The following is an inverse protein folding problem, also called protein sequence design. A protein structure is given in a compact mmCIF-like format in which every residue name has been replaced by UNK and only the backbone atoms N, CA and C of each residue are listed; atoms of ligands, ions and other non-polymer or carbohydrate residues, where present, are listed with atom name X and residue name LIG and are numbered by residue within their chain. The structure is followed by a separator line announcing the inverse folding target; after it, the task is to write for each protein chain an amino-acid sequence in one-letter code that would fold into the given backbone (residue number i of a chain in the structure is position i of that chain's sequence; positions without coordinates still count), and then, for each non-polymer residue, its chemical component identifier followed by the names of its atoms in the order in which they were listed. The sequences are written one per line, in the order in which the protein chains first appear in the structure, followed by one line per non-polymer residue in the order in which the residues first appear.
data_IF_454422924416
#
_entry.id   IF_454422924416
#
_cell.length_a   1.000
_cell.length_b   1.000
_cell.length_c   1.000
_cell.angle_alpha   90.00
_cell.angle_beta   90.00
_cell.angle_gamma   90.00
#
_symmetry.space_group_name_H-M   'P 1'
#
loop_
_entity.id
_entity.type
_entity.pdbx_description
1 polymer ?
#
# COMPACT_ATOMS: atom_id res chain seq x y z
N UNK A 1 3.81 -7.33 -32.36
CA UNK A 1 4.01 -5.77 -32.69
C UNK A 1 3.10 -5.38 -32.44
N UNK A 2 1.86 -5.14 -33.22
CA UNK A 2 0.31 -5.12 -32.92
C UNK A 2 -0.03 -4.79 -30.92
N UNK A 3 0.00 -5.60 -30.55
CA UNK A 3 -0.38 -6.11 -29.07
C UNK A 3 0.60 -4.99 -28.51
N UNK A 4 1.87 -5.16 -28.63
CA UNK A 4 2.60 -4.03 -28.10
C UNK A 4 2.21 -2.67 -28.06
N UNK A 5 1.94 -2.45 -28.99
CA UNK A 5 1.63 -0.94 -29.53
C UNK A 5 0.21 -0.36 -28.86
N UNK A 6 -0.62 -1.47 -28.58
CA UNK A 6 -1.46 -0.93 -28.11
C UNK A 6 -1.58 -0.93 -26.86
N UNK A 7 -0.98 -1.59 -25.89
CA UNK A 7 -0.03 -1.71 -24.12
C UNK A 7 0.04 -0.14 -24.46
N UNK A 8 1.07 -0.16 -25.12
CA UNK A 8 2.13 1.15 -24.75
C UNK A 8 1.30 2.45 -25.17
N UNK A 9 0.01 2.53 -26.14
CA UNK A 9 -0.88 3.39 -27.02
C UNK A 9 -1.93 3.45 -25.03
N UNK A 10 -2.56 2.80 -24.39
CA UNK A 10 -3.36 2.41 -22.99
C UNK A 10 -2.80 3.31 -21.97
N UNK A 11 -1.24 3.16 -22.14
CA UNK A 11 -0.21 3.27 -20.48
C UNK A 11 -0.02 4.86 -20.58
N UNK A 12 0.12 5.49 -22.06
CA UNK A 12 0.37 7.12 -22.41
C UNK A 12 -1.50 7.22 -22.38
N UNK A 13 -2.24 6.91 -22.40
CA UNK A 13 -3.86 7.16 -22.24
C UNK A 13 -4.11 7.50 -20.96
N UNK A 14 -3.48 6.10 -19.82
CA UNK A 14 -3.71 6.18 -18.27
C UNK A 14 -3.24 7.72 -17.53
N UNK A 15 -1.82 7.71 -18.50
CA UNK A 15 -0.96 8.36 -17.78
C UNK A 15 -1.34 9.84 -18.32
N UNK A 16 -1.80 10.37 -19.03
CA UNK A 16 -2.46 12.01 -19.75
C UNK A 16 -3.74 11.87 -18.69
N UNK A 17 -4.66 10.69 -18.46
CA UNK A 17 -5.58 10.51 -17.45
C UNK A 17 -5.09 11.04 -15.85
N UNK A 18 -4.35 10.61 -15.56
CA UNK A 18 -3.38 11.07 -14.30
C UNK A 18 -2.78 12.23 -14.35
N UNK A 19 -2.11 12.77 -15.19
CA UNK A 19 -1.63 14.18 -15.62
C UNK A 19 -3.12 15.25 -15.40
N UNK A 20 -4.25 14.87 -16.07
CA UNK A 20 -5.14 16.08 -16.39
C UNK A 20 -5.96 16.18 -15.25
N UNK A 21 -6.03 14.73 -14.25
CA UNK A 21 -7.21 14.72 -13.85
C UNK A 21 -8.59 14.16 -13.85
N UNK A 22 -8.37 13.59 -15.32
CA UNK A 22 -9.44 13.57 -16.39
C UNK A 22 -9.58 14.70 -17.46
N UNK A 23 -10.33 14.51 -18.19
CA UNK A 23 -10.19 15.53 -19.33
C UNK A 23 -11.14 15.35 -20.53
N UNK A 24 -11.69 16.27 -20.96
CA UNK A 24 -12.95 16.15 -22.07
C UNK A 24 -12.77 17.36 -23.51
N UNK A 25 -12.58 16.65 -24.55
CA UNK A 25 -12.40 17.47 -25.76
C UNK A 25 -13.46 17.73 -26.22
N UNK A 26 -13.33 19.23 -26.56
CA UNK A 26 -14.97 20.13 -26.66
C UNK A 26 -14.62 19.88 -28.30
N UNK A 27 -16.20 19.56 -29.40
CA UNK A 27 -16.47 19.50 -30.38
C UNK A 27 -16.33 17.54 -30.85
N UNK A 28 -15.77 17.26 -29.86
CA UNK A 28 -15.11 15.88 -30.54
C UNK A 28 -15.80 14.75 -29.88
N UNK A 29 -16.75 15.05 -28.49
CA UNK A 29 -17.69 14.44 -27.12
C UNK A 29 -16.61 13.31 -26.98
N UNK A 30 -15.40 13.37 -27.01
CA UNK A 30 -14.32 12.48 -26.29
C UNK A 30 -14.15 12.70 -24.36
N UNK A 31 -14.72 12.03 -23.48
CA UNK A 31 -14.65 12.63 -22.34
C UNK A 31 -14.14 11.65 -21.67
N UNK A 32 -12.60 11.41 -20.73
CA UNK A 32 -12.43 10.47 -19.70
C UNK A 32 -12.26 11.17 -18.36
N UNK A 33 -13.50 10.84 -18.03
CA UNK A 33 -13.39 11.81 -16.62
C UNK A 33 -13.05 10.30 -15.41
N UNK A 34 -12.50 9.06 -15.99
CA UNK A 34 -12.22 8.19 -14.93
C UNK A 34 -11.16 7.35 -15.30
N UNK A 35 -9.89 6.72 -14.68
CA UNK A 35 -9.01 6.15 -14.89
C UNK A 35 -9.19 4.39 -15.00
N UNK A 36 -9.87 4.05 -14.31
CA UNK A 36 -10.43 2.69 -14.64
C UNK A 36 -10.84 1.90 -15.76
N UNK A 37 -11.90 2.23 -16.30
CA UNK A 37 -12.10 1.25 -18.08
C UNK A 37 -10.55 1.76 -18.65
N UNK A 38 -9.89 2.48 -19.68
CA UNK A 38 -8.81 2.54 -19.67
C UNK A 38 -7.51 1.52 -19.11
N UNK A 39 -7.43 1.18 -17.26
CA UNK A 39 -6.57 0.67 -16.66
C UNK A 39 -7.03 -0.84 -17.25
N UNK A 40 -8.13 -1.23 -16.64
CA UNK A 40 -8.54 -2.80 -16.81
C UNK A 40 -8.21 -3.03 -18.11
N UNK A 41 -8.83 -2.69 -19.15
CA UNK A 41 -7.80 -2.55 -20.59
C UNK A 41 -6.62 -2.57 -20.65
N UNK A 42 -6.11 -2.00 -20.08
CA UNK A 42 -4.41 -2.32 -19.79
C UNK A 42 -4.25 -3.43 -19.52
N UNK A 43 -4.20 -3.90 -18.59
CA UNK A 43 -4.38 -4.48 -17.76
C UNK A 43 -4.72 -6.13 -18.28
N UNK A 44 -5.80 -6.20 -18.73
CA UNK A 44 -6.20 -7.59 -20.01
C UNK A 44 -5.47 -7.62 -21.13
N UNK A 45 -4.95 -6.55 -21.47
CA UNK A 45 -3.65 -6.73 -22.82
C UNK A 45 -2.74 -6.61 -21.82
N UNK A 46 -1.91 -6.69 -20.76
CA UNK A 46 -0.68 -7.09 -20.19
C UNK A 46 -0.80 -8.44 -19.80
N UNK A 47 -1.86 -9.01 -19.36
CA UNK A 47 -2.11 -10.35 -19.07
C UNK A 47 -2.30 -11.57 -20.16
N UNK A 48 -2.68 -11.07 -21.19
CA UNK A 48 -2.73 -11.58 -22.63
C UNK A 48 -1.66 -11.51 -23.28
N UNK A 49 -0.65 -10.54 -23.37
CA UNK A 49 0.83 -10.50 -23.44
C UNK A 49 1.58 -10.87 -23.11
N UNK A 50 1.88 -11.57 -22.09
CA UNK A 50 2.61 -12.46 -21.27
C UNK A 50 3.04 -13.48 -22.08
N UNK A 51 2.05 -14.59 -22.13
CA UNK A 51 2.38 -15.85 -22.35
C UNK A 51 2.20 -15.94 -24.77
N UNK A 52 1.53 -15.10 -24.99
CA UNK A 52 2.09 -14.99 -26.56
C UNK A 52 3.11 -14.63 -26.78
N UNK A 53 3.84 -13.57 -26.11
CA UNK A 53 5.30 -13.41 -26.24
C UNK A 53 6.00 -14.30 -25.83
N UNK A 54 5.93 -15.38 -24.99
CA UNK A 54 6.47 -16.08 -24.31
C UNK A 54 6.97 -17.80 -25.04
N UNK A 55 6.02 -17.34 -25.84
CA UNK A 55 6.05 -18.70 -27.17
C UNK A 55 7.43 -18.89 -28.14
N UNK A 56 7.82 -17.86 -27.99
CA UNK A 56 9.32 -18.03 -28.76
C UNK A 56 10.94 -18.40 -27.78
N UNK A 57 10.37 -18.99 -26.26
CA UNK A 57 11.34 -19.52 -25.69
C UNK A 57 10.60 -20.58 -24.64
N UNK A 58 11.02 -21.66 -25.29
CA UNK A 58 10.82 -22.99 -24.15
C UNK A 58 10.44 -22.81 -22.93
N UNK A 59 8.90 -23.74 -22.99
CA UNK A 59 8.26 -24.71 -22.43
C UNK A 59 7.52 -24.25 -21.01
N UNK A 60 8.67 -23.01 -20.06
CA UNK A 60 7.88 -22.89 -18.97
C UNK A 60 7.99 -21.33 -18.45
N UNK A 61 6.67 -20.54 -18.42
CA UNK A 61 6.35 -19.33 -17.59
C UNK A 61 7.33 -18.80 -16.66
N UNK A 62 8.19 -18.53 -16.85
CA UNK A 62 8.80 -17.96 -15.58
C UNK A 62 8.48 -17.72 -14.44
N UNK A 63 9.12 -17.75 -13.01
CA UNK A 63 8.58 -16.93 -11.81
C UNK A 63 7.98 -15.52 -11.92
N UNK A 64 8.86 -15.27 -12.85
CA UNK A 64 8.86 -13.67 -12.76
C UNK A 64 7.95 -12.84 -13.39
N UNK A 65 6.96 -13.64 -14.44
CA UNK A 65 6.10 -13.62 -15.88
C UNK A 65 4.89 -14.12 -15.17
N UNK A 66 4.90 -14.91 -14.18
CA UNK A 66 3.38 -15.25 -12.97
C UNK A 66 3.30 -14.68 -12.02
N UNK A 67 4.70 -13.70 -11.44
CA UNK A 67 4.61 -12.95 -10.78
C UNK A 67 4.08 -12.05 -11.21
N UNK A 68 3.70 -11.03 -12.26
CA UNK A 68 3.24 -10.27 -13.01
C UNK A 68 1.95 -10.62 -13.11
N UNK A 69 1.36 -11.89 -13.69
CA UNK A 69 0.43 -12.11 -13.95
C UNK A 69 -0.66 -12.20 -12.50
N UNK A 70 0.02 -12.71 -11.51
CA UNK A 70 -1.14 -12.19 -10.38
C UNK A 70 -1.12 -11.07 -9.98
N UNK A 71 0.38 -10.07 -10.36
CA UNK A 71 -0.29 -8.45 -9.82
C UNK A 71 -1.49 -8.32 -10.73
N UNK A 72 -1.39 -8.30 -12.16
CA UNK A 72 -2.12 -7.43 -12.71
C UNK A 72 -3.63 -8.18 -12.87
N UNK A 73 -3.95 -9.36 -12.98
CA UNK A 73 -4.95 -9.83 -12.46
C UNK A 73 -5.71 -9.54 -10.74
N UNK A 74 -4.72 -9.72 -9.97
CA UNK A 74 -5.23 -8.97 -8.64
C UNK A 74 -6.06 -7.49 -8.50
N UNK A 75 -4.42 -6.92 -9.48
CA UNK A 75 -5.31 -5.64 -9.54
C UNK A 75 -6.49 -5.27 -10.52
N UNK A 76 -6.62 -5.53 -11.42
CA UNK A 76 -8.24 -6.11 -12.38
C UNK A 76 -9.42 -6.08 -11.31
N UNK A 77 -9.21 -7.26 -10.74
CA UNK A 77 -10.21 -7.57 -9.77
C UNK A 77 -10.28 -6.78 -8.84
N UNK A 78 -9.73 -6.13 -8.05
CA UNK A 78 -9.77 -4.78 -7.14
C UNK A 78 -10.35 -3.31 -7.48
N UNK A 79 -9.97 -3.06 -8.72
CA UNK A 79 -10.62 -2.26 -9.46
C UNK A 79 -11.74 -2.36 -10.11
N UNK A 80 -12.48 -3.28 -10.30
CA UNK A 80 -13.51 -3.67 -11.33
C UNK A 80 -14.97 -3.45 -10.47
N UNK A 81 -14.78 -3.40 -9.28
CA UNK A 81 -16.12 -2.78 -8.61
C UNK A 81 -16.62 -1.48 -9.45
N UNK A 82 -15.84 -0.21 -9.98
CA UNK A 82 -15.79 0.83 -10.37
C UNK A 82 -16.85 1.93 -9.23
N UNK A 83 -16.62 1.10 -8.04
CA UNK A 83 -16.69 2.13 -6.82
C UNK A 83 -16.01 2.87 -6.09
N UNK A 84 -16.18 4.38 -6.04
CA UNK A 84 -15.15 4.96 -5.18
C UNK A 84 -16.15 5.09 -3.05
N UNK A 85 -15.30 4.73 -2.66
CA UNK A 85 -15.88 4.45 -1.32
C UNK A 85 -15.48 5.65 -0.85
N UNK A 86 -16.35 5.86 0.14
CA UNK A 86 -15.35 7.08 1.68
C UNK A 86 -15.54 6.33 3.00
N UNK A 87 -14.49 7.15 3.76
CA UNK A 87 -14.37 6.83 4.89
C UNK A 87 -13.44 7.55 5.56
N UNK A 88 -13.89 7.97 6.70
CA UNK A 88 -13.21 9.24 7.71
C UNK A 88 -11.69 8.87 7.64
N UNK A 89 -11.77 7.60 8.26
CA UNK A 89 -10.54 6.82 8.58
C UNK A 89 -8.90 6.59 7.32
N UNK A 90 -9.53 6.57 6.07
CA UNK A 90 -8.62 7.31 5.17
C UNK A 90 -8.59 8.76 4.50
N UNK A 91 -8.91 9.82 4.66
CA UNK A 91 -9.01 10.96 4.38
C UNK A 91 -7.54 11.41 4.45
N UNK A 92 -7.05 11.38 6.07
CA UNK A 92 -5.70 12.10 5.96
C UNK A 92 -4.80 11.29 5.23
N UNK A 93 -4.87 10.02 4.69
CA UNK A 93 -3.91 8.90 4.15
C UNK A 93 -4.16 9.50 2.59
N UNK A 94 -5.27 10.12 2.28
CA UNK A 94 -6.01 10.57 0.84
C UNK A 94 -5.07 12.01 0.75
N UNK A 95 -5.46 12.77 1.41
CA UNK A 95 -4.85 14.23 1.08
C UNK A 95 -3.06 14.43 1.38
N UNK A 96 -2.60 13.43 2.53
CA UNK A 96 -0.94 13.93 3.05
C UNK A 96 -0.69 13.36 1.52
N UNK A 97 -0.28 12.97 0.53
CA UNK A 97 0.40 12.58 -0.37
C UNK A 97 0.41 14.12 -1.21
N UNK A 98 -0.68 15.35 -1.21
CA UNK A 98 -0.63 16.34 -2.18
C UNK A 98 -0.18 16.98 -0.96
N UNK A 99 -0.22 17.48 0.16
CA UNK A 99 0.38 18.16 1.52
C UNK A 99 2.36 17.73 0.36
N UNK A 100 2.43 16.70 1.28
CA UNK A 100 4.54 16.20 0.61
C UNK A 100 4.30 16.45 -0.14
N UNK A 101 3.62 16.45 -1.61
CA UNK A 101 4.23 16.83 -2.73
C UNK A 101 4.53 18.11 -3.51
N UNK A 102 3.80 19.35 -2.52
CA UNK A 102 3.36 20.55 -2.89
C UNK A 102 4.00 20.99 -2.26
N UNK A 103 3.94 21.12 -0.65
CA UNK A 103 4.59 21.77 0.14
C UNK A 103 6.16 21.38 0.95
N UNK A 104 6.01 19.88 0.96
CA UNK A 104 7.23 19.01 1.52
C UNK A 104 6.92 18.89 3.28
N UNK A 105 5.74 18.70 3.59
CA UNK A 105 5.65 18.98 5.09
C UNK A 105 4.49 17.75 5.52
N UNK A 106 4.03 16.98 6.80
CA UNK A 106 2.97 16.35 6.42
C UNK A 106 1.92 16.81 7.72
N UNK A 107 1.65 18.44 7.77
CA UNK A 107 0.25 18.89 7.73
C UNK A 107 -0.73 18.45 7.08
N UNK A 108 -1.73 18.90 7.38
CA UNK A 108 -2.71 19.10 6.63
C UNK A 108 -3.82 20.44 6.41
N UNK A 109 -2.69 22.09 6.40
CA UNK A 109 -3.27 22.99 6.95
C UNK A 109 -4.18 23.78 5.51
N UNK A 110 -3.50 22.75 4.66
CA UNK A 110 -4.00 23.43 3.11
C UNK A 110 -5.69 22.72 2.60
N UNK A 111 -5.66 21.94 3.43
CA UNK A 111 -7.18 21.32 3.42
C UNK A 111 -8.50 21.59 4.08
N UNK A 112 -8.76 22.81 4.45
CA UNK A 112 -9.85 23.56 5.38
C UNK A 112 -11.23 22.39 5.35
N UNK A 113 -11.92 21.83 4.14
CA UNK A 113 -12.61 21.11 4.27
C UNK A 113 -12.26 19.75 5.35
N UNK A 114 -11.31 19.30 5.48
CA UNK A 114 -11.20 18.40 6.43
C UNK A 114 -11.84 18.87 7.81
N UNK A 115 -11.60 20.22 8.32
CA UNK A 115 -11.74 20.35 9.85
C UNK A 115 -12.84 21.38 9.68
N UNK A 116 -13.63 22.04 8.59
CA UNK A 116 -14.33 23.18 8.48
C UNK A 116 -15.34 22.93 9.76
N UNK A 117 -15.79 21.52 10.21
CA UNK A 117 -17.11 21.69 10.90
C UNK A 117 -16.71 21.14 12.59
N UNK A 118 -15.14 21.15 13.19
CA UNK A 118 -14.03 21.24 13.71
C UNK A 118 -13.22 20.31 13.74
N UNK A 119 -12.26 19.87 14.39
CA UNK A 119 -11.68 18.75 14.32
C UNK A 119 -11.88 17.11 14.51
N UNK A 120 -11.84 16.50 13.54
CA UNK A 120 -12.78 15.54 13.72
C UNK A 120 -11.32 14.17 14.24
N UNK A 121 -12.02 12.69 14.78
CA UNK A 121 -11.53 11.66 15.28
C UNK A 121 -10.36 11.71 14.36
N UNK A 122 -9.66 11.48 13.44
CA UNK A 122 -8.56 11.16 12.29
C UNK A 122 -7.76 12.54 12.17
N UNK A 123 -8.05 13.64 12.69
CA UNK A 123 -7.14 14.49 12.91
C UNK A 123 -6.93 14.68 14.13
N UNK A 124 -5.68 15.53 14.28
CA UNK A 124 -5.39 16.23 16.04
C UNK A 124 -4.75 17.67 15.32
N UNK A 125 -5.11 19.08 16.32
CA UNK A 125 -4.05 20.07 16.42
C UNK A 125 -3.15 19.98 17.27
N UNK A 126 -1.89 20.08 16.60
CA UNK A 126 -0.77 20.04 17.46
C UNK A 126 0.34 20.70 16.52
N UNK A 127 0.98 21.47 17.62
CA UNK A 127 1.94 22.56 17.21
C UNK A 127 1.62 23.27 16.59
N UNK A 128 0.38 24.03 16.30
CA UNK A 128 0.19 24.73 15.47
C UNK A 128 -0.44 24.30 14.33
N UNK A 129 -0.74 23.26 13.74
CA UNK A 129 -0.74 22.47 12.44
C UNK A 129 -1.61 21.61 12.80
N UNK A 130 -2.64 21.16 12.08
CA UNK A 130 -3.28 20.04 11.48
C UNK A 130 -2.73 18.73 11.03
N UNK A 131 -2.30 17.94 11.80
CA UNK A 131 -2.06 16.69 11.98
C UNK A 131 -2.90 14.72 11.76
N UNK A 132 -2.37 14.02 10.62
CA UNK A 132 -2.66 12.99 10.72
C UNK A 132 -2.78 12.13 11.91
N UNK A 133 -3.68 12.10 12.68
CA UNK A 133 -3.47 10.91 14.15
C UNK A 133 -3.24 9.52 13.49
N UNK A 134 -4.03 8.84 12.31
CA UNK A 134 -3.05 7.86 11.48
C UNK A 134 -1.74 7.96 10.78
N UNK A 135 -1.23 6.73 11.16
CA UNK A 135 0.43 6.71 10.70
C UNK A 135 0.38 7.40 9.44
N UNK A 136 1.66 7.68 8.21
CA UNK A 136 2.16 7.79 7.40
C UNK A 136 1.93 6.89 6.35
N UNK A 137 2.43 5.91 6.91
CA UNK A 137 2.91 4.90 5.90
C UNK A 137 2.06 4.51 4.90
N UNK A 138 0.92 4.65 4.56
CA UNK A 138 0.15 4.89 3.98
C UNK A 138 0.05 5.99 2.60
N UNK A 139 0.29 7.06 3.27
CA UNK A 139 0.36 8.26 1.97
C UNK A 139 1.88 8.32 1.41
N UNK A 140 2.65 7.65 2.35
CA UNK A 140 4.52 7.52 1.83
C UNK A 140 4.10 6.82 0.74
N UNK A 141 4.05 5.05 0.63
CA UNK A 141 3.74 4.34 -0.28
C UNK A 141 2.79 4.95 -1.34
N UNK A 142 1.85 5.68 -1.44
CA UNK A 142 0.68 6.40 -2.65
C UNK A 142 1.47 7.61 -3.21
N UNK A 143 2.26 8.20 -2.57
CA UNK A 143 3.32 9.72 -3.33
C UNK A 143 3.23 9.63 -5.08
N UNK A 144 3.76 8.10 -5.48
CA UNK A 144 4.23 8.00 -7.11
C UNK A 144 2.66 7.94 -7.94
N UNK A 145 1.45 7.97 -7.37
CA UNK A 145 0.47 7.50 -8.07
C UNK A 145 0.32 8.99 -7.90
N UNK A 146 0.48 9.98 -6.95
CA UNK A 146 -0.18 11.05 -6.77
C UNK A 146 0.88 12.17 -7.99
N UNK A 147 2.08 11.93 -7.75
CA UNK A 147 2.97 12.95 -8.80
C UNK A 147 2.75 13.10 -9.97
N UNK A 148 1.98 12.07 -10.83
CA UNK A 148 1.68 12.89 -12.02
C UNK A 148 0.44 13.98 -12.29
N UNK A 149 -0.09 14.02 -11.17
CA UNK A 149 -1.76 14.79 -11.02
C UNK A 149 -1.11 16.27 -10.15
N UNK A 150 -0.41 15.88 -9.55
CA UNK A 150 0.16 17.25 -8.63
C UNK A 150 1.30 18.14 -9.91
N UNK A 151 1.67 17.04 -10.88
CA UNK A 151 2.63 17.92 -11.85
C UNK A 151 1.49 18.78 -12.64
N UNK A 152 0.81 17.63 -12.94
CA UNK A 152 -0.50 18.55 -13.87
C UNK A 152 -1.36 19.40 -13.17
N UNK A 153 -1.24 19.63 -12.26
CA UNK A 153 -2.14 20.87 -11.34
C UNK A 153 -3.50 20.45 -11.07
N UNK A 154 -4.04 19.22 -10.85
CA UNK A 154 -4.86 18.83 -10.46
C UNK A 154 -5.26 19.58 -9.10
N UNK A 155 -6.60 20.11 -9.28
CA UNK A 155 -6.87 20.65 -7.99
C UNK A 155 -6.94 19.88 -7.02
N UNK A 156 -7.00 19.87 -5.59
CA UNK A 156 -7.69 18.44 -4.23
C UNK A 156 -9.34 18.59 -3.93
N UNK A 157 -9.81 19.78 -4.50
CA UNK A 157 -11.26 19.63 -4.51
C UNK A 157 -11.93 19.09 -5.28
N UNK A 158 -10.83 18.08 -6.42
CA UNK A 158 -11.05 17.40 -7.65
C UNK A 158 -11.89 15.93 -7.27
N UNK A 159 -12.55 15.30 -7.70
CA UNK A 159 -13.13 14.17 -6.96
C UNK A 159 -12.43 12.92 -7.63
N UNK A 160 -11.15 13.15 -8.79
CA UNK A 160 -10.01 12.50 -9.00
C UNK A 160 -9.54 11.81 -8.17
N UNK A 161 -9.22 12.82 -6.96
CA UNK A 161 -8.62 12.71 -5.67
C UNK A 161 -8.82 11.23 -4.76
N UNK A 162 -9.98 10.89 -5.31
CA UNK A 162 -10.40 9.52 -4.82
C UNK A 162 -10.40 8.75 -5.67
N UNK A 163 -9.93 8.47 -6.85
CA UNK A 163 -9.39 7.84 -8.07
C UNK A 163 -8.36 7.35 -7.72
N UNK A 164 -7.59 8.50 -7.15
CA UNK A 164 -5.95 8.09 -6.65
C UNK A 164 -5.59 7.16 -5.54
N UNK A 165 -6.65 7.53 -4.53
CA UNK A 165 -6.54 6.67 -3.55
C UNK A 165 -7.01 5.77 -3.57
N UNK A 166 -8.09 5.15 -4.42
CA UNK A 166 -8.97 3.63 -4.79
C UNK A 166 -7.70 2.85 -5.58
N UNK A 167 -6.60 3.36 -6.78
CA UNK A 167 -5.85 2.97 -7.68
C UNK A 167 -4.54 3.00 -6.59
N UNK A 168 -4.29 3.83 -5.92
CA UNK A 168 -3.29 3.28 -4.52
C UNK A 168 -3.48 1.88 -3.90
N UNK A 169 -4.13 2.44 -3.09
CA UNK A 169 -4.86 1.14 -2.50
C UNK A 169 -4.62 -0.31 -3.04
N UNK A 170 -5.76 -0.29 -4.13
CA UNK A 170 -5.47 -1.56 -5.17
C UNK A 170 -4.15 -1.84 -5.14
N UNK A 171 -3.23 -1.02 -6.17
CA UNK A 171 -1.79 -1.45 -6.36
C UNK A 171 -1.24 -1.90 -5.19
N UNK A 172 -1.30 -1.61 -4.20
CA UNK A 172 0.06 -1.93 -2.88
C UNK A 172 -0.90 -3.14 -2.76
N UNK A 173 -2.01 -3.29 -2.15
CA UNK A 173 -2.29 -4.81 -1.78
C UNK A 173 -2.51 -5.73 -3.32
N UNK A 174 -2.34 -5.38 -4.69
CA UNK A 174 -1.99 -6.51 -5.61
C UNK A 174 -0.77 -6.18 -5.09
N UNK A 175 0.65 -5.53 -5.14
CA UNK A 175 1.90 -6.23 -5.13
C UNK A 175 1.92 -6.83 -4.24
N UNK A 176 1.14 -6.91 -2.80
CA UNK A 176 1.59 -7.76 -1.60
C UNK A 176 1.43 -8.97 -1.99
N UNK A 177 0.02 -9.31 -2.85
CA UNK A 177 -0.53 -10.74 -3.11
C UNK A 177 0.55 -11.08 -4.07
N UNK A 178 1.34 -10.68 -5.12
CA UNK A 178 2.48 -10.76 -6.46
C UNK A 178 3.66 -11.03 -5.21
N UNK A 179 4.03 -10.48 -4.06
CA UNK A 179 5.00 -10.72 -3.46
C UNK A 179 5.18 -11.75 -3.07
N UNK A 180 3.73 -12.06 -2.16
CA UNK A 180 3.35 -13.15 -1.54
C UNK A 180 3.41 -14.59 -2.49
N UNK A 181 2.97 -14.13 -3.43
CA UNK A 181 3.31 -15.55 -4.79
C UNK A 181 4.71 -15.93 -5.26
N UNK A 182 5.47 -14.72 -5.50
CA UNK A 182 6.87 -15.44 -5.65
C UNK A 182 7.54 -15.85 -4.31
N UNK A 183 7.53 -15.20 -3.15
CA UNK A 183 7.40 -15.98 -1.80
C UNK A 183 7.28 -17.43 -1.58
N UNK A 184 5.76 -17.68 -1.37
CA UNK A 184 5.71 -19.05 -1.25
C UNK A 184 5.91 -20.00 -2.58
N UNK A 185 6.00 -19.40 -3.72
CA UNK A 185 7.06 -20.15 -5.15
C UNK A 185 8.02 -20.96 -4.22
N UNK A 186 8.82 -20.26 -3.71
CA UNK A 186 10.16 -20.76 -3.38
C UNK A 186 10.20 -21.64 -2.52
N UNK A 187 9.27 -21.92 -1.52
CA UNK A 187 9.10 -22.86 -0.41
C UNK A 187 8.18 -24.23 -0.89
N UNK A 188 7.18 -23.92 -1.92
CA UNK A 188 5.77 -25.08 -2.16
C UNK A 188 5.85 -24.72 -4.13
N UNK A 189 5.05 -25.57 -4.59
CA UNK A 189 4.94 -25.87 -6.13
C UNK A 189 3.85 -24.85 -6.20
N UNK A 190 3.74 -24.95 -7.84
CA UNK A 190 2.81 -23.79 -7.85
C UNK A 190 1.45 -23.70 -8.14
N UNK A 191 0.94 -24.86 -7.67
CA UNK A 191 -0.44 -24.87 -7.56
C UNK A 191 -0.89 -24.71 -6.54
N UNK A 192 -0.33 -25.01 -5.32
CA UNK A 192 -0.15 -24.52 -3.96
C UNK A 192 0.28 -22.95 -3.33
N UNK A 193 1.19 -22.68 -4.34
CA UNK A 193 1.26 -20.98 -3.90
C UNK A 193 0.23 -19.98 -4.90
N UNK A 194 -0.47 -20.33 -5.70
CA UNK A 194 -2.19 -20.23 -6.37
C UNK A 194 -3.26 -20.13 -5.43
N UNK A 195 -3.00 -21.15 -5.09
CA UNK A 195 -4.26 -21.32 -3.83
C UNK A 195 -3.97 -20.38 -3.03
N UNK A 196 -2.85 -20.49 -1.69
CA UNK A 196 -2.53 -19.72 -0.58
C UNK A 196 -2.61 -18.24 -1.00
N UNK A 197 -2.38 -17.37 -2.44
CA UNK A 197 -2.36 -16.30 -2.74
C UNK A 197 -3.87 -15.74 -2.90
N UNK A 198 -4.58 -16.82 -3.65
CA UNK A 198 -5.85 -16.38 -4.09
C UNK A 198 -6.67 -16.29 -2.58
N UNK A 199 -6.68 -17.10 -1.94
CA UNK A 199 -7.33 -17.26 -0.53
C UNK A 199 -6.39 -15.80 0.31
N UNK A 200 -5.32 -15.52 -0.34
CA UNK A 200 -4.96 -14.26 0.60
C UNK A 200 -5.64 -12.62 0.07
N UNK A 201 -5.35 -13.34 -1.42
CA UNK A 201 -6.02 -11.75 -2.04
C UNK A 201 -7.76 -11.71 -2.21
N UNK A 202 -8.36 -13.22 -2.43
CA UNK A 202 -9.93 -12.93 -2.90
C UNK A 202 -10.80 -13.34 -1.53
N UNK A 203 -9.66 -14.39 -0.61
CA UNK A 203 -10.88 -15.05 0.73
C UNK A 203 -10.63 -14.00 1.85
N UNK A 204 -9.42 -12.92 1.88
CA UNK A 204 -9.43 -12.12 3.06
C UNK A 204 -10.24 -10.26 2.59
N UNK A 205 -10.21 -9.98 3.64
CA UNK A 205 -10.07 -8.60 3.70
C UNK A 205 -9.17 -7.94 3.04
N UNK A 206 -8.63 -7.92 2.49
CA UNK A 206 -7.12 -7.85 1.18
C UNK A 206 -8.51 -7.41 0.06
N UNK A 207 -9.33 -8.31 -0.52
CA UNK A 207 -10.64 -7.46 -1.16
C UNK A 207 -11.37 -6.81 -1.14
N UNK A 208 -12.38 -6.89 0.30
CA UNK A 208 -13.31 -6.36 1.13
C UNK A 208 -13.00 -4.83 1.23
N UNK A 209 -11.83 -5.13 2.16
CA UNK A 209 -11.23 -3.42 2.67
C UNK A 209 -10.25 -2.93 2.24
N UNK A 210 -8.94 -3.78 2.19
CA UNK A 210 -7.63 -3.13 2.19
C UNK A 210 -7.64 -2.72 0.55
N UNK A 211 -7.82 -3.35 -0.42
CA UNK A 211 -7.39 -2.76 -2.01
C UNK A 211 -9.19 -1.67 -2.55
N UNK A 212 -9.77 -1.28 -1.10
CA UNK A 212 -11.09 -0.48 -1.81
C UNK A 212 -10.35 0.78 -1.39
N UNK A 213 -9.70 1.08 -0.32
CA UNK A 213 -9.27 2.28 0.49
C UNK A 213 -8.05 2.56 0.56
N UNK A 214 -7.00 3.71 1.30
CA UNK A 214 -6.20 3.90 1.51
C UNK A 214 -5.64 3.33 3.06
N UNK A 215 -6.06 2.52 3.41
CA UNK A 215 -6.06 2.03 4.99
C UNK A 215 -4.89 1.83 5.33
N UNK A 216 -4.51 1.93 6.64
CA UNK A 216 -3.62 1.59 7.14
C UNK A 216 -2.88 -0.39 7.04
N UNK A 217 -3.96 -0.89 6.47
CA UNK A 217 -4.08 -2.57 5.68
C UNK A 217 -2.94 -2.72 4.57
N UNK A 218 -3.43 -1.91 4.00
CA UNK A 218 -3.00 -2.45 2.76
C UNK A 218 -1.24 -2.11 2.67
N UNK A 219 -0.43 -0.66 3.37
CA UNK A 219 0.90 -0.65 3.22
C UNK A 219 1.24 -1.67 4.29
N UNK A 220 0.63 -2.33 5.22
CA UNK A 220 1.20 -2.62 6.12
C UNK A 220 1.23 -4.46 5.34
N UNK A 221 0.16 -5.19 4.83
CA UNK A 221 0.34 -6.06 4.20
C UNK A 221 1.72 -5.95 3.24
N UNK A 222 1.61 -5.41 2.57
CA UNK A 222 3.13 -4.93 1.76
C UNK A 222 4.51 -4.90 2.06
N UNK A 223 4.32 -4.35 3.50
CA UNK A 223 5.95 -4.21 4.09
C UNK A 223 5.83 -5.67 4.53
N UNK A 224 4.86 -6.62 5.23
CA UNK A 224 4.98 -7.78 5.47
C UNK A 224 5.16 -8.80 4.66
N UNK A 225 4.57 -8.76 3.97
CA UNK A 225 5.05 -9.61 2.43
C UNK A 225 6.53 -9.75 1.81
N UNK A 226 7.06 -7.79 1.97
CA UNK A 226 8.45 -8.10 1.68
C UNK A 226 9.15 -8.60 2.69
N UNK A 227 8.52 -8.60 4.01
CA UNK A 227 9.86 -9.04 4.90
C UNK A 227 10.21 -10.73 4.76
N UNK A 228 8.84 -11.16 4.72
CA UNK A 228 8.54 -12.73 4.45
C UNK A 228 9.61 -12.70 3.18
N UNK A 229 9.76 -12.45 1.88
CA UNK A 229 10.15 -12.29 0.67
C UNK A 229 11.69 -12.35 1.35
N UNK A 230 12.49 -11.27 1.96
CA UNK A 230 13.50 -11.04 2.23
C UNK A 230 13.92 -12.05 3.00
N UNK A 231 13.08 -13.01 4.15
CA UNK A 231 13.38 -14.01 4.64
C UNK A 231 14.08 -15.33 4.29
N UNK A 232 12.71 -15.59 3.48
CA UNK A 232 12.63 -16.74 2.67
C UNK A 232 13.93 -16.93 1.75
N UNK A 233 13.56 -16.23 0.83
CA UNK A 233 15.18 -15.39 0.19
C UNK A 233 16.36 -15.81 0.73
N UNK A 234 16.79 -15.34 2.19
CA UNK A 234 17.17 -15.41 3.11
C UNK A 234 18.29 -17.16 3.01
N UNK A 235 16.81 -17.71 3.23
CA UNK A 235 17.52 -19.51 2.78
C UNK A 235 18.50 -19.60 1.86
N UNK A 236 18.57 -19.34 0.75
CA UNK A 236 19.53 -19.40 -0.27
C UNK A 236 20.75 -18.27 -0.23
N UNK A 237 20.42 -17.02 0.17
CA UNK A 237 20.68 -15.94 0.30
C UNK A 237 20.49 -15.09 1.25
N UNK A 238 21.87 -15.40 2.74
CA UNK A 238 21.84 -15.01 3.98
C UNK A 238 21.30 -13.34 3.88
N UNK A 239 22.21 -12.32 2.72
CA UNK A 239 22.19 -11.20 2.78
C UNK A 239 20.87 -10.84 2.93
N UNK A 240 19.89 -11.36 2.00
CA UNK A 240 18.46 -10.71 2.42
C UNK A 240 17.99 -10.89 3.73
N UNK A 241 18.37 -11.85 4.71
CA UNK A 241 17.80 -11.68 5.94
C UNK A 241 17.76 -9.85 6.61
N UNK A 242 19.34 -9.58 6.46
CA UNK A 242 19.54 -8.45 7.00
C UNK A 242 18.86 -7.18 6.24
N UNK A 243 18.26 -7.91 4.63
CA UNK A 243 17.37 -6.67 3.95
C UNK A 243 15.87 -6.79 4.66
N UNK A 244 15.82 -7.51 6.08
CA UNK A 244 13.99 -7.74 6.22
C UNK A 244 13.82 -6.85 7.27
N UNK A 245 14.99 -5.93 7.50
CA UNK A 245 15.02 -4.76 8.89
C UNK A 245 14.19 -3.68 8.40
N UNK A 246 14.32 -3.10 7.02
CA UNK A 246 13.77 -2.31 6.28
C UNK A 246 11.80 -2.36 6.40
N UNK A 247 11.47 -3.29 5.90
CA UNK A 247 10.01 -3.43 5.82
C UNK A 247 9.61 -3.97 6.57
N UNK A 248 10.16 -4.63 8.06
CA UNK A 248 10.10 -4.70 9.42
C UNK A 248 10.04 -3.46 10.20
N UNK A 249 10.43 -2.60 9.96
CA UNK A 249 10.26 -1.28 10.81
C UNK A 249 9.26 -0.72 10.14
N UNK A 250 8.74 -0.48 8.30
CA UNK A 250 8.35 0.45 7.52
C UNK A 250 6.82 -0.53 8.12
N UNK A 251 7.03 -2.04 8.36
CA UNK A 251 5.10 -2.37 8.83
C UNK A 251 4.89 -1.69 9.99
N UNK A 252 5.63 -1.14 10.90
CA UNK A 252 5.47 -0.57 12.15
C UNK A 252 4.92 0.54 12.05
N UNK A 253 5.79 1.20 11.13
CA UNK A 253 5.11 3.01 10.85
C UNK A 253 3.67 2.96 9.88
N UNK A 254 3.66 1.97 9.42
CA UNK A 254 2.34 1.88 8.52
C UNK A 254 1.18 1.44 9.49
N UNK A 255 1.87 0.51 10.54
CA UNK A 255 0.35 0.11 11.42
C UNK A 255 1.08 -0.01 12.74
N UNK A 256 0.73 0.57 13.69
CA UNK A 256 1.65 0.26 14.84
C UNK A 256 1.48 -1.58 15.49
N UNK A 257 0.38 -1.44 15.14
CA UNK A 257 -0.18 -2.73 16.01
C UNK A 257 0.93 -3.99 14.90
N UNK A 258 1.57 -4.18 14.13
CA UNK A 258 2.06 -5.07 13.73
C UNK A 258 3.61 -5.27 14.24
N UNK A 259 3.93 -4.47 15.31
CA UNK A 259 4.97 -4.65 16.63
C UNK A 259 4.76 -6.20 17.17
N UNK A 260 3.85 -6.34 17.56
CA UNK A 260 4.23 -7.78 17.49
C UNK A 260 4.54 -8.63 16.74
N UNK A 261 4.18 -8.72 15.63
CA UNK A 261 4.49 -9.49 14.63
C UNK A 261 6.01 -9.51 14.15
N UNK A 262 6.45 -8.02 14.35
CA UNK A 262 7.65 -7.63 13.51
C UNK A 262 8.48 -8.15 14.95
N UNK A 263 8.06 -8.19 16.24
CA UNK A 263 8.94 -8.71 17.50
C UNK A 263 9.49 -10.12 17.11
N UNK A 264 8.12 -10.74 16.90
CA UNK A 264 8.45 -12.29 16.41
C UNK A 264 9.51 -12.88 15.88
N UNK A 265 9.51 -11.55 14.46
CA UNK A 265 10.61 -11.87 13.12
C UNK A 265 11.33 -11.85 13.53
N UNK A 266 11.47 -10.49 14.74
CA UNK A 266 13.41 -10.12 14.79
C UNK A 266 14.27 -10.96 15.88
N UNK A 267 13.13 -11.60 16.73
CA UNK A 267 13.70 -12.70 17.81
C UNK A 267 13.97 -13.69 16.86
N UNK A 268 13.37 -14.44 16.16
CA UNK A 268 13.38 -15.45 15.19
C UNK A 268 15.15 -14.92 14.75
N UNK A 269 14.97 -13.90 13.64
CA UNK A 269 16.21 -13.50 12.72
C UNK A 269 17.52 -13.47 14.22
N UNK A 270 17.55 -12.92 15.57
CA UNK A 270 18.54 -12.79 16.39
C UNK A 270 18.80 -14.17 17.18
N UNK A 271 17.93 -14.75 17.29
CA UNK A 271 18.31 -15.81 17.69
C UNK A 271 18.82 -17.13 16.85
N UNK A 272 18.05 -17.05 15.37
CA UNK A 272 19.00 -18.15 14.05
C UNK A 272 19.80 -17.41 13.34
N UNK A 273 19.69 -16.11 12.95
CA UNK A 273 20.63 -15.56 11.94
C UNK A 273 21.64 -14.43 12.84
N UNK A 274 22.27 -14.66 13.86
CA UNK A 274 22.74 -13.71 14.63
C UNK A 274 23.95 -12.88 13.77
N UNK A 275 24.20 -13.57 13.15
CA UNK A 275 25.24 -12.64 11.90
C UNK A 275 24.37 -11.74 10.91
N UNK A 276 23.60 -11.75 10.79
CA UNK A 276 22.86 -11.02 9.95
C UNK A 276 21.74 -9.96 11.13
N UNK A 277 21.68 -10.43 12.32
CA UNK A 277 21.30 -9.80 13.03
C UNK A 277 21.34 -7.67 12.97
N UNK A 278 22.74 -7.69 12.91
CA UNK A 278 23.50 -6.65 13.02
C UNK A 278 22.65 -5.74 11.65
N UNK A 279 22.81 -6.77 10.20
CA UNK A 279 22.31 -6.00 8.99
C UNK A 279 20.73 -5.77 9.32
N UNK A 280 20.19 -6.69 10.10
CA UNK A 280 18.90 -6.17 10.30
C UNK A 280 18.26 -4.94 10.69
N UNK A 281 19.44 -4.91 12.30
CA UNK A 281 19.38 -3.29 12.80
C UNK A 281 19.37 -2.47 11.87
N UNK A 282 20.68 -2.44 11.29
CA UNK A 282 20.50 -1.58 10.60
C UNK A 282 19.78 -1.35 9.12
N UNK A 283 19.33 -1.99 8.70
CA UNK A 283 18.25 -1.67 7.75
C UNK A 283 17.43 -1.42 7.88
N UNK A 284 17.08 -1.43 9.27
CA UNK A 284 15.96 -0.77 10.22
C UNK A 284 15.98 0.26 10.66
N UNK A 285 16.88 1.03 10.63
CA UNK A 285 17.03 2.46 11.09
C UNK A 285 16.95 3.53 10.55
N UNK A 286 16.77 3.63 8.83
CA UNK A 286 16.11 4.21 8.04
C UNK A 286 14.37 4.50 8.45
N UNK A 287 13.93 3.99 8.35
CA UNK A 287 12.45 3.97 9.04
C UNK A 287 12.72 3.96 10.03
N UNK A 288 12.96 3.60 11.34
CA UNK A 288 12.69 4.03 12.67
C UNK A 288 13.06 5.52 13.14
N UNK A 289 14.31 5.59 12.36
CA UNK A 289 14.91 7.38 12.45
C UNK A 289 13.68 8.41 12.00
N UNK A 290 13.07 7.87 10.72
CA UNK A 290 12.16 9.06 9.98
C UNK A 290 10.94 8.78 11.12
N UNK A 291 10.63 7.74 11.50
CA UNK A 291 9.26 7.56 11.83
C UNK A 291 9.68 8.38 13.84
N UNK A 292 10.65 8.37 14.56
CA UNK A 292 11.54 9.43 15.69
C UNK A 292 11.05 10.82 15.36
N UNK A 293 11.94 11.41 14.53
CA UNK A 293 11.89 12.44 13.52
C UNK A 293 10.52 12.99 13.73
N UNK A 294 9.89 12.44 12.46
CA UNK A 294 7.88 12.72 12.28
C UNK A 294 7.58 12.90 13.77
N UNK A 295 7.41 11.96 14.67
CA UNK A 295 7.00 12.13 15.74
C UNK A 295 7.57 13.48 17.21
N UNK A 296 8.43 13.31 16.91
CA UNK A 296 9.21 14.79 17.50
C UNK A 296 8.78 15.92 16.81
N UNK A 297 8.80 16.32 15.62
CA UNK A 297 8.72 17.32 14.75
C UNK A 297 7.19 17.68 14.85
N UNK A 298 6.74 16.97 15.20
CA UNK A 298 4.65 17.02 14.95
C UNK A 298 3.86 16.97 15.65
N UNK A 299 4.75 15.95 16.91
CA UNK A 299 3.52 15.81 18.12
C UNK A 299 4.26 16.53 19.27
N UNK A 300 6.02 16.81 19.48
CA UNK A 300 6.57 16.90 20.58
C UNK A 300 7.05 15.75 21.46
N UNK A 301 6.72 14.40 20.94
CA UNK A 301 6.74 13.15 21.42
C UNK A 301 7.16 12.30 20.59
N UNK A 302 8.42 12.17 20.38
CA UNK A 302 9.16 11.13 19.28
C UNK A 302 8.62 9.41 19.41
N UNK A 303 8.63 9.40 21.02
CA UNK A 303 7.62 7.66 21.08
C UNK A 303 5.77 7.35 21.16
N UNK A 304 5.45 8.60 20.41
CA UNK A 304 4.22 8.41 20.37
C UNK A 304 3.67 7.25 19.31
N UNK A 305 2.50 6.83 19.60
CA UNK A 305 2.07 6.13 19.00
C UNK A 305 0.68 6.09 18.94
N UNK A 306 0.36 5.57 17.77
CA UNK A 306 -1.82 6.04 17.56
C UNK A 306 -2.33 5.06 18.66
N UNK A 307 -1.45 4.70 19.38
CA UNK A 307 -2.64 3.70 20.22
C UNK A 307 -1.49 4.02 21.52
N UNK A 308 -2.31 4.64 22.74
CA UNK A 308 -0.97 4.59 23.38
C UNK A 308 -1.17 3.65 24.90
N UNK A 309 -0.22 2.49 25.20
CA UNK A 309 -0.19 1.52 25.94
C UNK A 309 -0.64 2.00 26.74
N UNK A 310 -0.46 2.96 27.85
CA UNK A 310 -0.82 3.63 29.04
C UNK A 310 -2.48 4.03 29.47
N UNK A 311 -2.94 4.26 28.02
CA UNK A 311 -5.08 4.20 28.55
C UNK A 311 -5.14 3.86 28.72
N UNK A 312 -5.63 3.58 30.14
CA UNK A 312 -6.22 2.38 31.24
C UNK A 312 -7.54 1.84 30.47
N UNK A 313 -8.00 3.10 30.27
CA UNK A 313 -9.84 2.92 29.33
C UNK A 313 -9.48 1.44 28.16
N UNK A 314 -8.44 1.48 26.81
CA UNK A 314 -8.65 0.56 25.91
C UNK A 314 -8.66 -1.04 26.61
N UNK A 315 -8.30 -1.12 27.83
CA UNK A 315 -7.71 -2.49 27.59
C UNK A 315 -8.76 -2.82 29.21
N UNK A 316 -10.07 -2.31 29.40
CA UNK A 316 -10.93 -2.26 30.47
C UNK A 316 -11.41 -3.29 30.12
N UNK A 317 -11.71 -3.93 29.17
CA UNK A 317 -12.71 -4.91 28.53
C UNK A 317 -12.38 -6.42 29.23
N UNK A 318 -13.80 -6.81 30.37
CA UNK A 318 -13.19 -8.43 30.82
C UNK A 318 -12.72 -8.95 29.52
N UNK A 319 -11.47 -10.14 29.52
CA UNK A 319 -10.88 -11.24 28.71
C UNK A 319 -12.36 -11.78 28.51
N UNK A 320 -13.24 -12.35 29.22
CA UNK A 320 -14.85 -13.36 28.98
C UNK A 320 -15.46 -12.66 28.17
N UNK A 321 -15.48 -11.16 27.79
CA UNK A 321 -16.60 -10.37 26.53
C UNK A 321 -16.14 -10.73 25.53
N UNK A 322 -14.84 -11.33 25.29
CA UNK A 322 -14.56 -11.96 23.82
C UNK A 322 -14.67 -13.64 23.84
N UNK A 323 -15.36 -14.37 24.93
CA UNK A 323 -15.13 -15.85 24.60
C UNK A 323 -16.47 -16.81 24.33
N UNK A 324 -17.49 -15.43 24.36
CA UNK A 324 -18.64 -15.96 23.93
C UNK A 324 -19.80 -15.35 25.19
N UNK A 325 -20.72 -14.61 24.68
CA UNK A 325 -22.19 -14.13 25.19
C UNK A 325 -22.44 -15.67 25.65
N UNK A 326 -22.42 -15.86 26.99
CA UNK A 326 -23.64 -17.02 27.87
C UNK A 326 -24.33 -16.12 28.81
N UNK A 327 -24.83 -15.02 27.89
CA UNK A 327 -26.18 -14.63 29.14
C UNK A 327 -27.04 -14.41 28.37
#
# INVERSE_FOLDING_TARGET
MLLTGAIIVLALHVLLILITGGYTVPGLGIAAPTIHPPLMLLLLLVIAWIPLNDRRLSQEVSSGHLGTIVFSASLLIFISNGELLTSGDTLPARYLPLSILREGNFDLDEFPSLYADGIPYYLRFAQGHYVSDYPVGAALLALPFYVPSVLGGVSDASPFVGQLEKLSAATIVALSAALLYVTVRRITDPRMSLWIVTAYALGSSSFSTSSQLLWQHGPSQLAITTALYCLVRGLAERRWVALAGFPLAFAVIARPTNAFIVLALVAYVVLHHRRQAWGLLLSGLPPVLFHLWYNARYFDDPLRSQFPLTSASLWTTPVWEGLGDFS
#
